data_IF_219736877515
#
_entry.id   IF_219736877515
#
_cell.length_a   1.000
_cell.length_b   1.000
_cell.length_c   1.000
_cell.angle_alpha   90.00
_cell.angle_beta   90.00
_cell.angle_gamma   90.00
#
_symmetry.space_group_name_H-M   'P 1'
#
loop_
_entity.id
_entity.type
_entity.pdbx_description
1 polymer ?
#
# COMPACT_ATOMS: atom_id res chain seq x y z
N UNK A 1 0.24 -47.19 -50.97
CA UNK A 1 0.34 -47.53 -49.87
C UNK A 1 1.04 -45.83 -49.29
N UNK A 2 0.62 -44.91 -49.14
CA UNK A 2 -0.10 -44.50 -47.77
C UNK A 2 0.34 -43.53 -47.36
N UNK A 3 -0.08 -42.06 -47.41
CA UNK A 3 -0.83 -42.07 -46.41
C UNK A 3 -0.18 -41.86 -45.57
N UNK A 4 0.34 -40.97 -44.28
CA UNK A 4 -0.82 -39.74 -43.64
C UNK A 4 0.18 -38.58 -42.95
N UNK A 5 -0.48 -37.40 -42.98
CA UNK A 5 -0.08 -36.62 -42.53
C UNK A 5 0.87 -36.01 -41.28
N UNK A 6 1.62 -34.52 -40.98
CA UNK A 6 1.93 -34.34 -39.68
C UNK A 6 1.49 -32.66 -39.72
N UNK A 7 0.61 -32.76 -39.37
CA UNK A 7 -0.13 -30.86 -39.37
C UNK A 7 0.44 -30.37 -38.26
N UNK A 8 1.23 -29.58 -38.49
CA UNK A 8 2.13 -28.86 -37.72
C UNK A 8 0.98 -27.12 -37.17
N UNK A 9 0.51 -27.43 -36.86
CA UNK A 9 -0.90 -26.43 -36.64
C UNK A 9 0.04 -25.16 -35.39
N UNK A 10 -0.04 -24.59 -36.07
CA UNK A 10 0.32 -22.95 -35.36
C UNK A 10 -0.77 -22.70 -34.54
N UNK A 11 0.06 -22.46 -33.40
CA UNK A 11 -0.03 -21.92 -32.07
C UNK A 11 0.05 -20.50 -32.31
N UNK A 12 -0.97 -19.99 -32.89
CA UNK A 12 -1.49 -18.69 -32.34
C UNK A 12 -1.77 -18.43 -30.27
N UNK A 13 -0.63 -17.60 -29.99
CA UNK A 13 -1.18 -17.00 -28.36
C UNK A 13 0.10 -17.69 -27.85
N UNK A 14 1.33 -17.08 -28.17
CA UNK A 14 2.41 -16.37 -27.24
C UNK A 14 2.06 -14.74 -27.14
N UNK A 15 2.03 -14.75 -25.94
CA UNK A 15 1.75 -13.29 -25.16
C UNK A 15 3.30 -13.03 -25.33
N UNK A 16 2.91 -11.20 -26.25
CA UNK A 16 4.06 -10.44 -26.51
C UNK A 16 4.75 -10.25 -24.65
N UNK A 17 5.72 -11.11 -24.43
CA UNK A 17 6.63 -10.86 -23.56
C UNK A 17 7.60 -10.11 -23.94
N UNK A 18 6.99 -9.00 -23.17
CA UNK A 18 8.35 -7.65 -23.08
C UNK A 18 9.41 -8.25 -22.26
N UNK A 19 10.10 -8.54 -22.90
CA UNK A 19 11.76 -8.46 -22.07
C UNK A 19 12.17 -7.32 -21.28
N UNK A 20 11.62 -6.80 -20.08
CA UNK A 20 12.37 -5.60 -19.29
C UNK A 20 14.00 -5.77 -19.30
N UNK A 21 14.78 -5.27 -20.23
CA UNK A 21 15.96 -5.06 -20.18
C UNK A 21 16.33 -3.96 -20.63
N UNK A 22 16.79 -3.35 -18.96
CA UNK A 22 17.60 -2.73 -18.94
C UNK A 22 17.25 -0.90 -19.52
N UNK A 23 17.24 -0.06 -18.71
CA UNK A 23 17.57 1.69 -18.66
C UNK A 23 18.42 1.82 -20.03
N UNK A 24 18.08 1.79 -20.77
CA UNK A 24 18.81 2.82 -21.39
C UNK A 24 18.76 4.38 -21.63
N UNK A 25 19.40 5.23 -21.55
CA UNK A 25 18.68 6.43 -21.01
C UNK A 25 17.83 7.56 -21.75
N UNK A 26 16.49 7.35 -21.06
CA UNK A 26 14.58 7.31 -21.86
C UNK A 26 15.50 9.01 -22.33
N UNK A 27 16.01 8.94 -23.60
CA UNK A 27 15.92 10.72 -24.19
C UNK A 27 14.44 10.88 -24.13
N UNK A 28 14.77 11.98 -23.58
CA UNK A 28 13.52 12.90 -23.62
C UNK A 28 13.43 13.79 -24.21
N UNK A 29 12.60 13.53 -25.29
CA UNK A 29 12.84 14.45 -26.98
C UNK A 29 11.63 15.51 -26.35
N UNK A 30 12.30 17.15 -26.37
CA UNK A 30 11.13 18.03 -26.67
C UNK A 30 11.07 18.81 -27.85
N UNK A 31 9.88 18.63 -28.24
CA UNK A 31 9.14 19.51 -29.66
C UNK A 31 8.18 20.03 -28.85
N UNK A 32 8.12 21.42 -28.33
CA UNK A 32 7.43 22.26 -27.81
C UNK A 32 7.18 21.72 -26.65
N UNK A 33 7.13 21.03 -26.13
CA UNK A 33 7.18 20.37 -24.61
C UNK A 33 6.03 19.48 -24.49
N UNK A 34 6.38 18.60 -25.62
CA UNK A 34 5.38 16.85 -25.56
C UNK A 34 6.24 15.94 -24.88
N UNK A 35 5.92 15.33 -23.85
CA UNK A 35 6.15 13.73 -23.61
C UNK A 35 6.68 12.85 -24.76
N UNK A 36 5.44 12.90 -25.89
CA UNK A 36 5.48 12.26 -26.46
C UNK A 36 4.40 12.59 -27.97
N UNK A 37 4.12 11.37 -28.79
CA UNK A 37 3.41 11.20 -30.13
C UNK A 37 1.69 11.28 -29.19
N UNK A 38 1.37 10.66 -28.50
CA UNK A 38 0.31 10.53 -27.72
C UNK A 38 -0.02 12.14 -26.88
N UNK A 39 0.83 12.53 -26.53
CA UNK A 39 0.59 13.91 -25.89
C UNK A 39 0.45 15.07 -26.85
N UNK A 40 0.98 14.97 -27.64
CA UNK A 40 0.62 15.97 -28.91
C UNK A 40 -0.75 15.50 -29.11
N UNK A 41 -1.28 14.42 -29.73
CA UNK A 41 -2.67 13.63 -30.13
C UNK A 41 -3.46 14.60 -29.01
N UNK A 42 -3.10 14.46 -27.51
CA UNK A 42 -3.77 15.27 -26.73
C UNK A 42 -3.98 16.68 -26.48
N UNK A 43 -3.14 17.52 -26.87
CA UNK A 43 -2.86 18.55 -26.82
C UNK A 43 -3.55 19.23 -27.80
N UNK A 44 -3.48 18.63 -29.17
CA UNK A 44 -4.36 19.31 -30.24
C UNK A 44 -5.81 18.53 -30.08
N UNK A 45 -5.91 18.13 -29.08
CA UNK A 45 -7.60 17.42 -29.01
C UNK A 45 -8.02 18.43 -28.02
N UNK A 46 -7.17 19.11 -26.93
CA UNK A 46 -7.78 20.26 -26.39
C UNK A 46 -7.97 21.46 -27.06
N UNK A 47 -7.09 21.64 -27.79
CA UNK A 47 -7.29 22.69 -28.52
C UNK A 47 -8.32 23.33 -29.13
N UNK A 48 -8.70 22.79 -30.13
CA UNK A 48 -10.41 22.42 -30.64
C UNK A 48 -11.61 22.64 -29.59
N UNK A 49 -11.33 22.41 -28.21
CA UNK A 49 -12.30 22.03 -27.24
C UNK A 49 -13.31 20.73 -27.82
N UNK A 50 -12.74 19.60 -27.79
CA UNK A 50 -13.23 18.36 -28.33
C UNK A 50 -13.72 17.90 -27.15
N UNK A 51 -15.20 17.95 -27.18
CA UNK A 51 -16.07 16.82 -26.46
C UNK A 51 -14.83 15.56 -27.85
N UNK A 52 -14.49 14.82 -27.34
CA UNK A 52 -13.76 13.51 -27.88
C UNK A 52 -14.77 12.88 -28.58
N UNK A 53 -15.99 13.05 -27.96
CA UNK A 53 -17.37 11.62 -29.10
C UNK A 53 -17.93 13.02 -29.85
N UNK A 54 -17.66 13.83 -30.27
CA UNK A 54 -18.46 15.14 -31.25
C UNK A 54 -17.79 15.76 -32.26
N UNK A 55 -16.10 15.50 -32.42
CA UNK A 55 -15.53 15.47 -33.92
C UNK A 55 -15.31 14.18 -34.12
N UNK A 56 -14.79 14.27 -34.94
CA UNK A 56 -14.88 13.03 -35.94
C UNK A 56 -12.98 12.47 -35.91
N UNK A 57 -13.00 11.59 -35.51
CA UNK A 57 -10.99 11.22 -35.00
C UNK A 57 -10.47 11.03 -36.16
N UNK A 58 -10.94 11.40 -38.15
CA UNK A 58 -10.28 11.89 -38.71
C UNK A 58 -10.11 12.65 -38.98
N UNK A 59 -10.04 13.62 -38.26
CA UNK A 59 -9.79 15.73 -38.25
C UNK A 59 -8.60 15.98 -37.52
N UNK A 60 -8.39 15.12 -35.81
CA UNK A 60 -7.76 14.74 -35.57
C UNK A 60 -6.67 14.46 -35.69
N UNK A 61 -6.53 13.24 -36.81
CA UNK A 61 -5.23 12.61 -37.79
C UNK A 61 -4.77 13.46 -38.49
N UNK A 62 -5.60 14.77 -39.26
CA UNK A 62 -5.40 15.58 -40.25
C UNK A 62 -4.40 16.91 -39.46
N UNK A 63 -4.97 16.83 -38.32
CA UNK A 63 -4.16 17.70 -37.56
C UNK A 63 -2.90 17.33 -37.33
N UNK A 64 -2.51 15.63 -36.73
CA UNK A 64 -1.19 15.57 -36.59
C UNK A 64 -0.19 15.26 -37.63
N UNK A 65 -1.25 14.52 -39.03
CA UNK A 65 -0.26 14.82 -40.16
C UNK A 65 0.68 16.00 -40.27
N UNK A 66 -0.54 16.68 -40.29
CA UNK A 66 0.36 18.53 -40.69
C UNK A 66 1.30 18.67 -39.92
N UNK A 67 0.68 18.62 -38.90
CA UNK A 67 2.31 18.54 -37.22
C UNK A 67 3.50 17.99 -37.59
N UNK A 68 3.29 16.73 -38.09
CA UNK A 68 4.96 15.78 -37.94
C UNK A 68 4.93 16.00 -39.39
N UNK A 69 4.24 16.66 -40.62
CA UNK A 69 4.66 17.54 -41.93
C UNK A 69 5.98 18.89 -41.35
N UNK A 70 4.84 19.36 -40.68
CA UNK A 70 5.71 20.90 -40.28
C UNK A 70 7.41 20.53 -39.55
N UNK A 71 6.98 19.47 -38.72
CA UNK A 71 8.30 19.12 -37.30
C UNK A 71 9.30 18.75 -38.51
N UNK A 72 8.71 17.65 -39.60
CA UNK A 72 10.00 17.12 -40.46
C UNK A 72 10.67 18.66 -41.79
N UNK A 73 10.40 19.54 -41.38
CA UNK A 73 11.03 20.74 -42.00
C UNK A 73 12.16 20.95 -41.03
N UNK A 74 11.77 21.03 -40.11
CA UNK A 74 12.41 21.90 -38.72
C UNK A 74 13.86 21.12 -38.65
N UNK A 75 13.03 19.35 -38.12
CA UNK A 75 14.05 18.92 -37.77
C UNK A 75 13.99 17.37 -37.96
N UNK A 76 14.25 16.50 -39.05
CA UNK A 76 14.24 15.55 -39.48
C UNK A 76 14.74 14.46 -38.33
N UNK A 77 15.87 14.08 -37.38
CA UNK A 77 15.92 13.36 -36.74
C UNK A 77 14.56 13.10 -35.75
N UNK A 78 13.85 14.09 -35.11
CA UNK A 78 13.10 14.59 -34.20
C UNK A 78 11.58 13.91 -34.79
N UNK A 79 11.46 13.94 -36.40
CA UNK A 79 10.22 13.68 -37.04
C UNK A 79 9.75 11.83 -36.74
N UNK A 80 11.28 11.34 -36.84
CA UNK A 80 11.16 9.82 -36.55
C UNK A 80 10.15 8.86 -35.90
N UNK A 81 10.35 10.06 -34.54
CA UNK A 81 9.78 8.75 -33.08
C UNK A 81 8.07 9.75 -33.25
N UNK A 82 7.89 10.04 -34.30
CA UNK A 82 6.48 10.82 -34.79
C UNK A 82 5.64 9.89 -36.05
N UNK A 83 6.86 9.26 -36.49
CA UNK A 83 6.37 8.81 -38.16
C UNK A 83 5.81 7.64 -37.65
N UNK A 84 5.66 6.69 -36.63
CA UNK A 84 5.16 5.67 -36.36
C UNK A 84 3.64 5.68 -36.10
N UNK A 85 2.96 6.70 -35.44
CA UNK A 85 1.81 7.25 -35.01
C UNK A 85 1.15 8.31 -36.55
N UNK A 86 2.11 8.86 -37.06
CA UNK A 86 1.59 8.87 -38.30
C UNK A 86 1.14 8.16 -39.05
N UNK A 87 2.04 6.88 -39.42
CA UNK A 87 1.71 6.17 -40.32
C UNK A 87 0.33 5.13 -39.74
N UNK A 88 0.35 5.06 -38.31
CA UNK A 88 -1.20 4.49 -37.84
C UNK A 88 -2.20 5.10 -37.94
N UNK A 89 -1.80 6.74 -37.64
CA UNK A 89 -3.12 7.90 -38.29
C UNK A 89 -3.70 7.66 -39.75
N UNK A 90 -2.60 7.60 -40.32
CA UNK A 90 -2.73 7.35 -42.10
C UNK A 90 -3.67 6.29 -42.11
N UNK A 91 -3.19 5.38 -42.20
CA UNK A 91 -3.81 3.98 -42.06
C UNK A 91 -5.44 3.83 -41.55
N UNK A 92 -5.63 4.03 -39.98
CA UNK A 92 -7.09 4.59 -39.58
C UNK A 92 -7.97 5.03 -40.57
N UNK A 93 -7.37 6.26 -40.66
CA UNK A 93 -8.48 7.15 -41.68
C UNK A 93 -8.29 7.11 -43.07
N UNK A 94 -7.35 6.14 -43.80
CA UNK A 94 -7.55 4.92 -44.89
C UNK A 94 -9.07 4.07 -44.72
N UNK A 95 -9.14 3.71 -43.72
CA UNK A 95 -9.85 2.86 -43.10
C UNK A 95 -11.10 3.06 -42.40
N UNK A 96 -11.15 4.17 -42.02
CA UNK A 96 -12.63 5.38 -41.85
C UNK A 96 -13.32 5.91 -43.36
N UNK A 97 -12.51 6.24 -44.44
CA UNK A 97 -12.60 6.42 -45.54
C UNK A 97 -13.60 5.50 -46.74
N UNK A 98 -12.67 4.34 -46.75
CA UNK A 98 -13.13 2.83 -47.65
C UNK A 98 -14.18 2.63 -47.22
N UNK A 99 -15.38 2.24 -47.69
CA UNK A 99 -16.51 1.32 -47.48
C UNK A 99 -16.17 0.03 -46.64
N UNK A 100 -16.65 -0.50 -45.98
CA UNK A 100 -16.31 -1.87 -44.89
C UNK A 100 -17.08 -3.05 -45.89
N UNK A 101 -15.94 -3.81 -46.79
CA UNK A 101 -15.80 -4.84 -47.39
C UNK A 101 -16.61 -6.26 -47.46
N UNK A 102 -16.42 -5.76 -45.58
CA UNK A 102 -17.26 -6.86 -45.08
C UNK A 102 -16.59 -8.51 -44.71
N UNK A 103 -14.88 -8.50 -45.54
CA UNK A 103 -14.22 -9.58 -45.75
C UNK A 103 -12.62 -9.76 -44.81
N UNK A 104 -12.80 -8.99 -44.19
CA UNK A 104 -11.82 -9.26 -43.31
C UNK A 104 -11.37 -9.72 -42.20
N UNK A 105 -10.99 -10.33 -41.17
CA UNK A 105 -11.41 -10.28 -39.82
C UNK A 105 -10.21 -9.10 -39.02
N UNK A 106 -9.83 -8.16 -39.60
CA UNK A 106 -8.83 -6.48 -39.04
C UNK A 106 -10.16 -6.07 -38.67
N UNK A 107 -10.17 -5.10 -37.43
CA UNK A 107 -10.76 -4.48 -37.17
C UNK A 107 -11.19 -3.46 -38.06
N UNK A 108 -12.45 -2.74 -37.74
CA UNK A 108 -13.04 -1.58 -38.46
C UNK A 108 -12.55 0.05 -38.49
N UNK A 109 -12.54 0.86 -39.22
CA UNK A 109 -12.11 1.81 -38.83
C UNK A 109 -12.83 2.59 -37.94
N UNK A 110 -13.43 2.48 -37.46
CA UNK A 110 -14.60 2.93 -36.03
C UNK A 110 -13.92 2.19 -34.97
N UNK A 111 -13.99 1.02 -35.32
CA UNK A 111 -13.03 0.43 -33.88
C UNK A 111 -11.62 0.80 -33.76
N UNK A 112 -10.79 1.09 -34.87
CA UNK A 112 -9.44 1.76 -34.16
C UNK A 112 -9.94 2.72 -33.90
N UNK A 113 -10.50 3.63 -34.31
CA UNK A 113 -11.29 5.45 -33.34
C UNK A 113 -11.73 5.26 -31.97
N UNK A 114 -12.19 4.34 -32.19
CA UNK A 114 -12.93 3.93 -30.49
C UNK A 114 -11.89 3.85 -29.69
N UNK A 115 -10.74 2.70 -30.16
CA UNK A 115 -9.72 1.95 -29.04
C UNK A 115 -8.89 3.28 -29.04
N UNK A 116 -8.57 4.64 -29.96
CA UNK A 116 -7.74 5.59 -29.56
C UNK A 116 -8.49 6.28 -28.54
N UNK A 117 -9.38 6.74 -29.25
CA UNK A 117 -10.56 7.82 -28.22
C UNK A 117 -10.42 7.26 -27.26
N UNK A 118 -10.58 6.14 -26.14
CA UNK A 118 -10.64 5.27 -25.26
C UNK A 118 -9.13 5.76 -24.43
N UNK A 119 -8.25 5.18 -24.93
CA UNK A 119 -6.70 5.42 -24.94
C UNK A 119 -5.86 7.12 -24.41
N UNK A 120 -6.76 7.50 -25.38
CA UNK A 120 -6.44 9.17 -24.78
C UNK A 120 -7.35 10.15 -24.24
N UNK A 121 -9.18 9.40 -23.59
CA UNK A 121 -9.42 9.62 -22.93
C UNK A 121 -8.57 9.19 -21.40
N UNK A 122 -7.96 7.92 -21.87
CA UNK A 122 -7.21 7.29 -20.03
C UNK A 122 -6.02 7.94 -19.64
N UNK A 123 -5.48 8.64 -20.54
CA UNK A 123 -4.28 9.51 -20.47
C UNK A 123 -4.34 10.14 -19.61
N UNK A 124 -5.84 11.62 -20.50
CA UNK A 124 -6.08 12.44 -19.64
C UNK A 124 -6.88 12.57 -18.65
N UNK A 125 -7.47 11.35 -17.89
CA UNK A 125 -8.25 10.92 -16.66
C UNK A 125 -6.21 11.25 -15.83
N UNK A 126 -5.58 10.63 -16.17
CA UNK A 126 -4.53 9.96 -15.90
C UNK A 126 -2.85 11.30 -15.39
N UNK A 127 -3.33 12.31 -16.36
CA UNK A 127 -2.84 13.94 -16.18
C UNK A 127 -3.71 14.36 -15.37
N UNK A 128 -5.01 14.49 -15.40
CA UNK A 128 -5.82 15.01 -14.42
C UNK A 128 -5.65 14.45 -13.00
N UNK A 129 -5.70 13.31 -12.64
CA UNK A 129 -5.32 12.61 -11.11
C UNK A 129 -3.59 12.98 -10.97
N UNK A 130 -2.83 13.24 -12.02
CA UNK A 130 -1.43 13.62 -11.07
C UNK A 130 -1.16 14.85 -11.09
N UNK A 131 -2.18 16.28 -11.94
CA UNK A 131 -2.14 17.02 -11.24
C UNK A 131 -3.01 17.40 -10.22
N UNK A 132 -3.95 16.92 -9.59
CA UNK A 132 -4.95 16.67 -8.44
C UNK A 132 -3.89 15.78 -6.93
N UNK A 133 -3.13 15.34 -7.86
CA UNK A 133 -2.02 14.68 -6.42
C UNK A 133 -0.57 15.57 -6.68
N UNK A 134 -0.51 16.34 -7.43
CA UNK A 134 0.84 17.23 -7.32
C UNK A 134 0.19 18.44 -6.57
N UNK A 135 -1.02 18.89 -6.36
CA UNK A 135 -1.61 20.14 -5.90
C UNK A 135 -1.86 19.77 -4.48
N UNK A 136 -1.23 18.43 -3.62
CA UNK A 136 -1.70 17.95 -2.23
C UNK A 136 -0.71 18.74 -1.50
N UNK A 137 -0.22 18.99 -0.25
CA UNK A 137 0.75 19.50 0.55
C UNK A 137 1.39 18.66 0.57
N UNK A 138 2.55 18.78 -0.13
CA UNK A 138 3.64 17.82 0.24
C UNK A 138 4.49 17.70 1.47
N UNK A 139 5.14 16.68 2.22
CA UNK A 139 5.49 16.85 2.72
C UNK A 139 7.50 16.51 3.14
N UNK A 140 7.81 17.74 3.30
CA UNK A 140 9.26 18.31 3.02
C UNK A 140 9.02 19.22 1.88
N UNK A 141 8.22 19.71 1.58
CA UNK A 141 7.69 21.21 1.13
C UNK A 141 7.26 22.19 1.78
N UNK A 142 5.80 21.54 1.67
CA UNK A 142 4.74 22.43 2.45
C UNK A 142 4.53 22.69 3.80
N UNK A 143 4.61 21.08 4.60
CA UNK A 143 4.70 20.95 5.97
C UNK A 143 6.32 19.83 6.51
N UNK A 144 6.59 20.09 7.34
CA UNK A 144 7.96 18.96 7.94
C UNK A 144 7.14 18.35 9.23
N UNK A 145 7.99 17.36 8.97
CA UNK A 145 7.65 16.12 10.24
C UNK A 145 8.25 16.85 11.12
N UNK A 146 7.14 16.73 12.64
CA UNK A 146 8.06 17.37 13.72
C UNK A 146 9.04 15.81 13.96
N UNK A 147 10.01 16.04 14.45
CA UNK A 147 11.03 14.41 14.87
C UNK A 147 10.72 14.25 16.02
N UNK A 148 11.42 13.01 16.51
CA UNK A 148 11.81 12.99 17.83
C UNK A 148 11.77 13.95 18.93
N UNK A 149 9.94 13.96 19.59
CA UNK A 149 10.25 14.80 20.67
C UNK A 149 11.56 14.50 22.21
N UNK A 150 12.06 15.68 22.56
CA UNK A 150 12.80 15.08 23.31
C UNK A 150 12.23 14.64 24.52
N UNK A 151 12.07 13.67 25.25
CA UNK A 151 11.60 13.11 26.32
C UNK A 151 12.48 13.31 27.71
N UNK A 152 11.61 14.74 28.34
CA UNK A 152 12.48 14.51 29.73
C UNK A 152 12.09 13.90 30.47
N UNK A 153 13.11 12.45 30.57
CA UNK A 153 13.63 11.85 31.78
C UNK A 153 13.19 12.29 32.88
N UNK A 154 12.67 12.63 33.92
CA UNK A 154 12.64 12.71 35.01
C UNK A 154 13.80 11.68 36.44
N UNK A 155 14.60 12.23 36.09
CA UNK A 155 15.72 11.37 37.02
C UNK A 155 15.50 11.64 38.75
N UNK A 156 15.10 10.39 39.46
CA UNK A 156 15.00 10.82 40.47
C UNK A 156 16.32 10.45 41.32
N UNK A 157 17.20 11.28 41.56
CA UNK A 157 18.40 11.07 42.40
C UNK A 157 17.83 11.07 44.00
N UNK A 158 17.18 9.54 44.73
CA UNK A 158 16.81 9.34 45.61
C UNK A 158 18.11 9.11 46.73
N UNK A 159 18.48 10.76 47.47
CA UNK A 159 19.47 10.41 48.33
C UNK A 159 18.50 9.87 49.90
N UNK A 160 18.59 8.54 50.05
CA UNK A 160 18.22 8.20 51.40
C UNK A 160 18.93 8.49 52.72
N UNK A 161 18.36 9.53 53.16
CA UNK A 161 18.67 10.17 54.30
C UNK A 161 18.63 9.27 55.84
N UNK A 162 19.12 8.42 56.07
CA UNK A 162 18.57 6.72 56.88
C UNK A 162 20.22 6.93 57.84
N UNK A 163 20.08 7.16 59.01
CA UNK A 163 21.15 6.49 60.58
C UNK A 163 20.95 4.88 60.60
N UNK A 164 21.91 4.81 61.01
CA UNK A 164 22.36 3.43 61.30
C UNK A 164 20.89 3.02 62.42
N UNK A 165 20.71 3.81 62.94
CA UNK A 165 19.80 3.84 64.31
C UNK A 165 17.87 3.35 63.57
N UNK A 166 18.31 4.09 62.44
CA UNK A 166 16.82 3.52 61.96
C UNK A 166 16.95 2.26 60.70
N UNK A 167 18.17 1.91 60.79
CA UNK A 167 18.18 0.59 60.20
C UNK A 167 18.16 -0.48 61.47
N UNK A 168 18.51 -0.75 62.47
CA UNK A 168 18.78 -1.33 63.77
C UNK A 168 16.72 -0.91 64.42
N UNK A 169 16.41 0.36 63.93
CA UNK A 169 14.83 0.13 64.36
C UNK A 169 14.03 -0.68 63.10
N UNK A 170 14.30 -0.86 62.23
CA UNK A 170 13.36 -1.45 61.25
C UNK A 170 14.05 -2.69 61.43
N UNK A 171 15.32 -3.29 61.61
CA UNK A 171 15.26 -4.46 62.07
C UNK A 171 14.75 -5.35 62.94
N UNK A 172 14.77 -4.96 64.44
CA UNK A 172 14.31 -4.96 65.25
C UNK A 172 12.43 -4.92 65.49
N UNK A 173 11.97 -3.83 64.54
CA UNK A 173 10.62 -4.33 64.21
C UNK A 173 10.11 -5.35 63.61
N UNK A 174 10.81 -5.81 62.29
CA UNK A 174 10.75 -7.11 61.66
C UNK A 174 10.91 -8.17 62.30
N UNK A 175 11.87 -8.19 63.46
CA UNK A 175 12.00 -9.37 64.19
C UNK A 175 11.62 -9.47 65.55
N UNK A 176 10.88 -8.32 65.82
CA UNK A 176 9.38 -8.57 66.85
C UNK A 176 8.55 -9.02 65.97
N UNK A 177 7.83 -8.95 64.72
CA UNK A 177 6.90 -9.28 64.27
C UNK A 177 6.92 -10.97 63.72
N UNK A 178 8.04 -11.40 63.41
CA UNK A 178 8.27 -12.69 63.34
C UNK A 178 8.69 -13.45 64.63
N UNK A 179 8.93 -12.74 65.94
CA UNK A 179 9.06 -13.81 67.28
C UNK A 179 7.71 -13.72 67.38
N UNK A 180 6.68 -12.89 67.82
CA UNK A 180 5.43 -12.86 68.03
C UNK A 180 4.79 -13.78 67.39
N UNK A 181 4.54 -14.25 66.38
CA UNK A 181 4.06 -15.26 65.46
C UNK A 181 3.84 -16.56 66.14
N UNK A 182 5.04 -17.01 67.75
CA UNK A 182 4.47 -17.64 68.10
C UNK A 182 3.82 -17.48 69.65
N UNK A 183 2.14 -17.24 69.17
CA UNK A 183 1.17 -17.29 70.39
C UNK A 183 1.34 -18.28 71.37
N UNK A 184 1.99 -17.94 72.75
CA UNK A 184 1.90 -18.89 73.41
C UNK A 184 0.66 -19.63 73.58
N UNK A 185 0.34 -20.44 72.71
CA UNK A 185 -1.26 -20.98 73.25
C UNK A 185 -1.06 -22.33 74.48
N UNK A 186 -1.42 -21.52 75.56
CA UNK A 186 -2.01 -21.99 77.07
C UNK A 186 -2.82 -22.80 76.34
N UNK A 187 -2.90 -24.73 76.29
CA UNK A 187 -3.73 -25.39 76.18
C UNK A 187 -4.94 -24.93 77.47
N UNK A 188 -6.51 -25.23 77.33
CA UNK A 188 -7.25 -24.80 78.32
C UNK A 188 -7.07 -26.32 78.85
N UNK A 189 -7.30 -26.54 80.27
CA UNK A 189 -7.33 -27.49 81.21
C UNK A 189 -8.88 -27.63 81.22
N UNK A 190 -9.27 -28.94 81.28
CA UNK A 190 -10.80 -29.04 81.33
C UNK A 190 -11.07 -28.88 82.51
N UNK A 191 -12.18 -28.42 83.47
CA UNK A 191 -12.64 -27.86 84.58
C UNK A 191 -14.22 -29.37 84.56
N UNK A 192 -13.93 -29.62 85.35
CA UNK A 192 -14.96 -31.06 85.87
C UNK A 192 -15.70 -30.86 87.06
N UNK A 193 -16.92 -30.51 87.30
CA UNK A 193 -17.75 -30.83 88.39
C UNK A 193 -17.49 -31.87 89.43
N UNK A 194 -17.50 -31.81 90.22
CA UNK A 194 -17.21 -32.94 91.20
C UNK A 194 -18.02 -34.31 90.83
N UNK A 195 -19.29 -33.53 90.66
CA UNK A 195 -19.94 -34.66 90.48
C UNK A 195 -19.73 -35.89 88.68
N UNK A 196 -19.19 -34.74 87.88
CA UNK A 196 -19.03 -34.88 86.32
C UNK A 196 -17.24 -35.86 86.95
N UNK A 197 -16.80 -35.30 87.67
CA UNK A 197 -15.48 -35.89 87.65
C UNK A 197 -15.29 -37.39 88.48
N UNK A 198 -16.10 -37.83 89.40
CA UNK A 198 -16.73 -38.66 90.18
C UNK A 198 -17.47 -39.88 89.30
N UNK A 199 -18.03 -39.35 87.98
CA UNK A 199 -18.92 -40.25 87.24
C UNK A 199 -17.47 -40.57 86.01
N UNK A 200 -16.79 -39.86 85.75
CA UNK A 200 -15.62 -40.06 84.88
C UNK A 200 -14.22 -41.11 85.10
N UNK A 201 -14.11 -40.58 86.83
CA UNK A 201 -13.48 -41.68 87.53
C UNK A 201 -13.80 -42.87 87.78
N UNK A 202 -15.25 -43.16 88.44
CA UNK A 202 -15.72 -44.58 88.17
C UNK A 202 -15.71 -45.29 86.86
N UNK A 203 -15.69 -44.83 86.11
CA UNK A 203 -15.94 -45.72 84.17
C UNK A 203 -14.33 -45.67 84.04
N UNK A 204 -13.33 -44.90 84.75
CA UNK A 204 -12.06 -45.02 84.23
C UNK A 204 -11.23 -46.40 85.70
N UNK A 205 -12.00 -46.51 86.77
CA UNK A 205 -11.25 -47.41 87.41
C UNK A 205 -12.80 -48.29 87.85
N UNK A 206 -12.43 -49.93 87.36
CA UNK A 206 -13.60 -50.31 87.51
C UNK A 206 -13.93 -51.19 88.71
N UNK A 207 -13.41 -50.54 89.84
CA UNK A 207 -13.79 -50.94 91.36
C UNK A 207 -13.66 -50.21 92.05
N UNK A 208 -14.80 -49.34 92.77
CA UNK A 208 -14.48 -48.70 94.26
C UNK A 208 -15.19 -49.20 95.14
N UNK A 209 -14.67 -49.20 96.29
CA UNK A 209 -15.67 -50.00 97.64
C UNK A 209 -16.05 -48.92 98.01
N UNK A 210 -17.56 -49.49 98.58
CA UNK A 210 -18.26 -48.58 99.56
C UNK A 210 -17.90 -47.59 100.21
#
# INVERSE_FOLDING_TARGET
>A
MNEISGTEVFKEGQAFELASETSEAAFTVDLEGFEGAIDVLLALARDHKLDITQMSMSALADQYLAFVSEARRSNLELAADYLVMAAWLAYMKSRLLLPDIGADDEPSGEELANALAFQLKRLQAMKEAGECLRKRSQLGTDFFWRGDPEIFRRTYNMVYDASLFDLLKAYGSLQYRKGSASALRIEPFEIYTVEDALVRLRRMVRVVPE
#
